data_IF_209656950810
#
_entry.id   IF_209656950810
#
_cell.length_a   1.000
_cell.length_b   1.000
_cell.length_c   1.000
_cell.angle_alpha   90.00
_cell.angle_beta   90.00
_cell.angle_gamma   90.00
#
_symmetry.space_group_name_H-M   'P 1'
#
loop_
_entity.id
_entity.type
_entity.pdbx_description
1 polymer ?
#
# COMPACT_ATOMS: atom_id res chain seq x y z
N UNK A 1 3.89 1.30 -12.94
CA UNK A 1 3.76 0.87 -11.34
C UNK A 1 5.54 1.19 -11.20
N UNK A 2 5.59 1.73 -10.18
CA UNK A 2 6.84 2.21 -9.66
C UNK A 2 7.26 2.60 -8.14
N UNK A 3 8.63 2.62 -7.95
CA UNK A 3 9.01 2.66 -6.15
C UNK A 3 9.47 4.03 -6.41
N UNK A 4 9.15 4.30 -4.97
CA UNK A 4 9.71 5.72 -4.32
C UNK A 4 9.96 5.41 -2.99
N UNK A 5 10.96 6.21 -2.34
CA UNK A 5 11.41 6.28 -1.20
C UNK A 5 12.62 7.46 -0.83
N UNK A 6 12.38 8.32 0.32
CA UNK A 6 13.17 9.12 0.77
C UNK A 6 14.72 9.06 0.49
N UNK A 7 14.98 8.05 1.07
CA UNK A 7 16.39 7.46 0.74
C UNK A 7 16.51 6.32 0.50
N UNK A 8 16.35 6.15 -0.85
CA UNK A 8 16.23 4.95 -2.10
C UNK A 8 17.76 4.59 -2.42
N UNK A 9 18.01 3.14 -2.40
CA UNK A 9 18.86 2.28 -2.41
C UNK A 9 19.58 3.17 -4.05
N UNK A 10 18.29 2.90 -5.42
CA UNK A 10 18.86 3.48 -6.21
C UNK A 10 18.09 5.18 -6.25
N UNK A 11 19.01 5.77 -7.02
CA UNK A 11 18.67 7.05 -6.85
C UNK A 11 17.19 7.46 -7.67
N UNK A 12 17.27 6.83 -8.77
CA UNK A 12 16.00 6.86 -9.39
C UNK A 12 14.65 6.94 -9.05
N UNK A 13 14.29 6.15 -7.43
CA UNK A 13 13.01 5.99 -6.98
C UNK A 13 13.01 7.23 -6.09
N UNK A 14 13.56 8.38 -6.18
CA UNK A 14 13.24 9.40 -5.54
C UNK A 14 12.16 9.99 -6.31
N UNK A 15 10.80 10.06 -4.93
CA UNK A 15 10.34 11.43 -5.74
C UNK A 15 10.41 12.58 -6.65
N UNK A 16 10.01 13.11 -7.29
CA UNK A 16 10.63 13.72 -8.28
C UNK A 16 9.36 14.81 -8.78
N UNK A 17 8.24 14.77 -7.97
CA UNK A 17 7.20 16.25 -7.69
C UNK A 17 6.99 16.62 -5.71
N UNK A 18 6.28 17.46 -5.65
CA UNK A 18 6.07 17.69 -4.27
C UNK A 18 4.91 17.08 -3.92
N UNK A 19 4.12 17.12 -4.36
CA UNK A 19 2.83 15.88 -4.58
C UNK A 19 3.43 14.32 -3.97
N UNK A 20 3.95 13.60 -4.51
CA UNK A 20 5.17 12.43 -4.08
C UNK A 20 5.29 12.23 -3.24
N UNK A 21 6.12 13.71 -2.95
CA UNK A 21 7.05 13.96 -1.82
C UNK A 21 6.50 14.04 -0.37
N UNK A 22 5.35 14.74 -0.25
CA UNK A 22 4.44 14.68 0.48
C UNK A 22 3.48 13.95 0.55
N UNK A 23 2.90 12.61 -0.10
CA UNK A 23 2.65 11.68 0.43
C UNK A 23 3.46 10.21 1.11
N UNK A 24 4.66 10.15 0.30
CA UNK A 24 5.30 9.37 1.41
C UNK A 24 5.73 9.71 2.46
N UNK A 25 5.85 11.37 2.89
CA UNK A 25 6.42 11.74 4.23
C UNK A 25 4.56 11.37 4.84
N UNK A 26 3.65 11.57 4.63
CA UNK A 26 2.28 11.10 5.46
C UNK A 26 2.23 9.99 5.37
N UNK A 27 2.87 8.99 4.74
CA UNK A 27 3.24 7.37 4.96
C UNK A 27 3.87 7.11 6.01
N UNK A 28 5.39 7.69 6.36
CA UNK A 28 6.31 7.80 6.83
C UNK A 28 5.63 8.32 8.36
N UNK A 29 4.69 9.28 8.66
CA UNK A 29 3.97 9.45 10.00
C UNK A 29 3.04 8.50 10.44
N UNK A 30 2.19 8.13 9.39
CA UNK A 30 0.98 7.32 9.67
C UNK A 30 0.74 6.11 8.76
N UNK A 31 2.35 5.09 8.80
CA UNK A 31 2.10 3.92 8.41
C UNK A 31 1.04 3.08 8.47
N UNK A 32 -0.19 3.58 9.27
CA UNK A 32 -1.57 2.58 9.25
C UNK A 32 -2.67 2.99 7.80
N UNK A 33 -1.93 4.15 7.44
CA UNK A 33 -3.09 4.76 6.67
C UNK A 33 -3.41 4.12 5.02
N UNK A 34 -2.51 3.18 5.24
CA UNK A 34 -2.60 2.16 3.68
C UNK A 34 -2.35 2.78 2.39
N UNK A 35 -3.16 3.67 2.14
CA UNK A 35 -3.38 4.00 0.40
C UNK A 35 -3.31 5.38 0.70
N UNK A 36 -2.25 6.15 0.09
CA UNK A 36 -2.91 8.00 -0.75
C UNK A 36 -3.05 8.00 -2.05
N UNK A 37 -4.24 8.82 -2.26
CA UNK A 37 -4.71 8.93 -3.88
C UNK A 37 -4.43 10.44 -3.56
N UNK A 38 -4.02 11.01 -5.08
CA UNK A 38 -3.19 12.47 -5.18
C UNK A 38 -3.63 12.57 -6.82
N UNK A 39 -3.92 14.34 -6.89
CA UNK A 39 -3.38 14.12 -8.30
C UNK A 39 -2.04 14.83 -8.71
N UNK A 40 -1.56 14.33 -9.76
CA UNK A 40 -0.39 15.31 -10.09
C UNK A 40 -0.17 15.17 -11.45
N UNK A 41 -0.28 17.02 -12.09
CA UNK A 41 0.06 16.65 -13.53
C UNK A 41 -1.61 16.33 -13.80
N UNK A 42 -1.17 15.66 -15.21
CA UNK A 42 -2.54 15.14 -15.73
C UNK A 42 -1.98 13.71 -15.49
N UNK A 43 -1.91 12.89 -14.12
CA UNK A 43 -2.18 11.55 -14.03
C UNK A 43 -2.79 11.93 -12.38
N UNK A 44 -3.61 10.72 -12.17
CA UNK A 44 -4.00 10.59 -11.37
C UNK A 44 -2.94 9.13 -10.45
N UNK A 45 -2.50 9.48 -9.40
CA UNK A 45 -1.25 8.53 -8.54
C UNK A 45 -2.13 8.35 -7.01
N UNK A 46 -1.41 6.91 -7.25
CA UNK A 46 -1.71 6.48 -5.63
C UNK A 46 -0.57 5.42 -5.08
N UNK A 47 -0.28 6.17 -3.59
CA UNK A 47 0.84 5.46 -2.87
C UNK A 47 0.55 4.72 -2.28
N UNK A 48 1.34 3.36 -1.92
CA UNK A 48 1.01 2.52 -0.95
C UNK A 48 1.95 2.27 -0.02
N UNK A 49 2.07 2.02 1.47
CA UNK A 49 3.83 2.00 2.08
C UNK A 49 4.09 0.78 2.02
N UNK A 50 5.44 0.68 1.39
CA UNK A 50 6.08 -0.14 1.10
C UNK A 50 7.19 -0.51 2.95
N UNK A 51 6.54 -1.35 3.22
CA UNK A 51 6.73 -1.95 5.16
C UNK A 51 8.46 -2.71 4.85
N UNK A 52 9.15 -3.04 5.52
CA UNK A 52 9.98 -3.56 6.35
C UNK A 52 9.42 -4.79 6.97
N UNK A 53 8.92 -5.91 6.29
CA UNK A 53 7.73 -6.61 6.93
C UNK A 53 8.63 -7.75 7.73
N UNK A 54 9.90 -8.35 7.03
CA UNK A 54 10.57 -9.33 7.27
C UNK A 54 11.99 -8.90 7.99
N UNK A 55 13.12 -9.69 8.88
CA UNK A 55 14.22 -8.94 9.38
C UNK A 55 14.97 -9.21 8.04
N UNK A 56 14.70 -9.88 7.02
CA UNK A 56 15.59 -9.59 6.01
C UNK A 56 15.84 -8.93 4.92
N UNK A 57 14.79 -7.86 5.13
CA UNK A 57 14.35 -6.56 4.53
C UNK A 57 15.26 -5.51 5.22
N UNK A 58 15.08 -5.68 6.66
CA UNK A 58 15.79 -4.93 7.75
C UNK A 58 17.33 -4.54 7.34
N UNK A 59 17.73 -6.02 7.42
CA UNK A 59 19.29 -6.19 7.67
C UNK A 59 19.66 -5.84 5.95
N UNK A 60 19.06 -6.05 5.00
CA UNK A 60 19.56 -5.81 3.50
C UNK A 60 19.59 -4.38 3.06
N UNK A 61 18.62 -3.63 3.82
CA UNK A 61 19.12 -2.27 3.46
C UNK A 61 20.12 -1.59 4.52
N UNK A 62 19.60 -2.20 6.01
CA UNK A 62 20.90 -1.61 6.70
C UNK A 62 22.35 -1.45 5.92
N UNK A 63 22.42 -2.71 5.40
CA UNK A 63 23.92 -2.68 5.46
C UNK A 63 24.29 -3.08 3.86
N UNK A 64 23.35 -2.51 2.70
CA UNK A 64 23.70 -1.86 1.38
C UNK A 64 24.81 -1.00 1.50
N UNK A 65 25.57 -0.76 0.42
CA UNK A 65 27.08 0.09 0.35
C UNK A 65 26.26 1.32 0.42
N UNK A 66 25.33 1.31 -0.54
CA UNK A 66 24.35 2.64 -1.05
C UNK A 66 23.43 3.10 -0.21
N UNK A 67 23.12 2.62 1.36
CA UNK A 67 22.28 3.14 2.00
C UNK A 67 22.90 4.43 2.93
N UNK A 68 21.81 5.09 2.67
CA UNK A 68 22.11 6.56 3.43
C UNK A 68 21.74 6.29 4.53
N UNK A 69 20.17 5.68 4.80
CA UNK A 69 19.50 5.37 5.65
C UNK A 69 19.73 3.77 6.36
N UNK A 70 20.43 3.35 7.71
CA UNK A 70 21.49 2.18 8.52
C UNK A 70 20.95 1.51 9.58
N UNK A 71 19.05 2.73 9.96
CA UNK A 71 18.42 2.28 11.24
C UNK A 71 16.72 1.96 10.96
N UNK A 72 16.58 1.12 9.78
CA UNK A 72 15.84 0.50 9.56
C UNK A 72 14.93 -0.48 10.82
N UNK A 73 14.01 -0.39 11.51
CA UNK A 73 13.49 -1.46 11.54
C UNK A 73 12.28 -2.17 11.09
N UNK A 74 11.92 -3.03 11.62
CA UNK A 74 10.88 -4.16 11.41
C UNK A 74 9.29 -3.23 11.42
N UNK A 75 8.90 -3.41 10.62
CA UNK A 75 7.57 -2.39 10.18
C UNK A 75 7.60 -0.53 9.86
N UNK A 76 8.70 -0.90 9.81
CA UNK A 76 9.66 0.84 9.31
C UNK A 76 8.98 1.13 7.83
N UNK A 77 8.93 2.37 7.11
CA UNK A 77 8.13 2.68 6.03
C UNK A 77 9.57 2.64 4.91
N UNK A 78 10.09 1.81 4.39
CA UNK A 78 11.14 1.79 3.54
C UNK A 78 10.78 2.82 1.54
N UNK A 79 9.89 2.96 1.96
CA UNK A 79 9.55 3.36 0.71
C UNK A 79 7.72 3.28 0.41
N UNK A 80 7.55 3.33 -1.16
CA UNK A 80 6.22 3.45 -1.04
C UNK A 80 6.08 2.63 -2.72
N UNK A 81 4.90 1.84 -3.16
CA UNK A 81 4.94 1.49 -4.26
C UNK A 81 3.44 2.90 -4.75
N UNK A 82 3.81 2.81 -6.25
CA UNK A 82 3.54 4.13 -7.04
C UNK A 82 2.59 3.48 -7.94
N UNK A 83 1.26 3.51 -8.02
CA UNK A 83 0.41 3.26 -9.05
C UNK A 83 -0.05 4.40 -9.97
N UNK A 84 -0.03 4.77 -11.26
CA UNK A 84 0.12 5.75 -12.29
C UNK A 84 -0.75 5.25 -13.28
N UNK A 85 -2.14 6.47 -13.16
CA UNK A 85 -2.58 6.70 -14.01
C UNK A 85 -3.41 7.70 -14.56
N UNK A 86 -3.33 7.62 -16.44
CA UNK A 86 -3.66 8.98 -17.01
C UNK A 86 -4.99 8.78 -16.82
N UNK A 87 -5.32 10.46 -16.32
CA UNK A 87 -6.79 10.88 -16.64
C UNK A 87 -6.95 11.20 -17.85
N UNK A 88 -8.09 10.35 -18.42
CA UNK A 88 -8.34 10.62 -19.84
C UNK A 88 -9.58 11.82 -19.86
N UNK A 89 -9.31 12.70 -19.77
CA UNK A 89 -10.75 13.67 -19.88
C UNK A 89 -10.88 13.45 -21.30
N UNK A 90 -12.06 12.72 -21.59
CA UNK A 90 -12.59 12.02 -22.52
C UNK A 90 -13.75 12.78 -22.29
N UNK A 91 -14.45 13.31 -22.59
CA UNK A 91 -15.84 13.82 -22.93
C UNK A 91 -17.08 13.28 -22.97
N UNK A 92 -18.18 13.33 -22.12
CA UNK A 92 -19.17 12.93 -22.00
C UNK A 92 -19.38 11.30 -22.07
N UNK A 93 -20.11 11.06 -20.25
CA UNK A 93 -20.94 10.30 -20.00
C UNK A 93 -20.49 8.90 -20.51
N UNK A 94 -19.47 8.60 -20.28
CA UNK A 94 -19.65 6.96 -19.54
C UNK A 94 -20.87 7.27 -17.98
N UNK A 95 -21.97 6.75 -17.90
CA UNK A 95 -22.47 6.49 -17.10
C UNK A 95 -22.00 5.29 -15.94
N UNK A 96 -21.10 5.43 -14.74
CA UNK A 96 -20.88 4.88 -13.82
C UNK A 96 -22.01 3.48 -14.27
N UNK A 97 -21.11 2.32 -14.20
CA UNK A 97 -21.68 0.85 -14.18
C UNK A 97 -22.67 0.86 -13.37
N UNK A 98 -23.98 0.26 -13.16
CA UNK A 98 -25.45 0.09 -12.48
C UNK A 98 -24.68 -0.48 -10.91
N UNK A 99 -24.52 0.67 -9.98
CA UNK A 99 -24.35 0.16 -8.51
C UNK A 99 -24.30 -1.76 -8.51
N UNK A 100 -23.45 -2.52 -8.44
CA UNK A 100 -24.37 -4.20 -8.20
C UNK A 100 -25.41 -4.00 -7.00
N UNK A 101 -26.50 -4.58 -7.50
CA UNK A 101 -27.40 -4.65 -6.40
C UNK A 101 -27.00 -4.69 -5.15
N UNK A 102 -27.47 -4.09 -4.25
CA UNK A 102 -27.21 -4.31 -2.85
C UNK A 102 -27.80 -5.48 -2.60
N UNK A 103 -26.56 -5.88 -1.84
CA UNK A 103 -26.94 -7.58 -1.31
C UNK A 103 -28.26 -7.30 -0.73
N UNK A 104 -28.95 -8.18 -0.39
CA UNK A 104 -30.16 -8.32 0.22
C UNK A 104 -30.03 -8.66 1.42
N UNK A 105 -30.63 -7.97 2.36
CA UNK A 105 -30.29 -8.57 4.01
C UNK A 105 -30.49 -10.24 4.63
N UNK A 106 -29.48 -10.47 4.56
CA UNK A 106 -29.68 -12.14 4.61
C UNK A 106 -28.82 -13.00 4.24
N UNK A 107 -27.94 -12.94 3.58
CA UNK A 107 -27.00 -13.59 3.27
C UNK A 107 -25.80 -13.46 3.65
N UNK A 108 -25.62 -12.86 4.99
CA UNK A 108 -24.37 -13.08 5.82
C UNK A 108 -24.12 -14.65 6.86
N UNK A 109 -25.41 -15.32 6.60
CA UNK A 109 -25.05 -16.38 7.12
C UNK A 109 -23.95 -17.31 6.62
N UNK A 110 -22.61 -17.18 6.86
CA UNK A 110 -21.51 -17.93 6.70
C UNK A 110 -21.97 -19.36 6.86
N UNK A 111 -21.45 -20.81 6.38
CA UNK A 111 -21.86 -22.11 6.82
C UNK A 111 -21.65 -22.07 8.28
N UNK A 112 -22.47 -22.93 8.85
CA UNK A 112 -22.12 -23.50 10.69
C UNK A 112 -20.73 -23.54 10.76
N UNK A 113 -20.03 -23.47 11.90
CA UNK A 113 -18.89 -23.56 12.62
C UNK A 113 -18.61 -25.38 11.94
N UNK A 114 -17.85 -25.90 11.67
CA UNK A 114 -17.54 -27.35 12.25
C UNK A 114 -17.60 -27.54 13.58
N UNK A 115 -18.53 -29.01 13.96
CA UNK A 115 -18.82 -29.43 14.98
C UNK A 115 -17.13 -29.29 15.94
N UNK A 116 -17.13 -28.98 17.02
CA UNK A 116 -15.58 -28.40 17.91
C UNK A 116 -15.28 -30.44 18.16
N UNK A 117 -14.70 -31.24 17.65
CA UNK A 117 -14.33 -32.49 17.88
C UNK A 117 -13.56 -32.13 18.81
N UNK A 118 -13.95 -33.07 20.19
CA UNK A 118 -13.15 -32.76 21.82
C UNK A 118 -12.71 -33.87 21.42
N UNK A 119 -10.99 -33.59 21.19
CA UNK A 119 -10.13 -34.70 21.43
C UNK A 119 -10.73 -36.04 22.61
N UNK A 120 -10.62 -37.14 22.02
CA UNK A 120 -10.56 -37.99 23.33
C UNK A 120 -9.81 -37.84 24.63
N UNK A 121 -9.18 -37.23 24.58
CA UNK A 121 -7.40 -37.41 25.32
C UNK A 121 -7.95 -35.70 26.52
N UNK A 122 -9.00 -35.09 26.08
CA UNK A 122 -9.27 -33.77 27.20
C UNK A 122 -10.75 -34.44 27.84
N UNK A 123 -10.40 -34.86 29.01
CA UNK A 123 -11.15 -35.40 30.59
C UNK A 123 -10.99 -34.07 31.12
#
# INVERSE_FOLDING_TARGET
IGLISLTPLNPANRPRTDAAMTALLQLEKDRQRGVIGFVDGDEFKAVSADLALVRSCVDCHNQHPRAVRKNFQQWDVMGALVVRLKRTVEGEGQALPPEPPKRAPGLLEGPPPPPTITPPWVR
#
